data_IF_435366262981
#
_entry.id   IF_435366262981
#
_cell.length_a   1.000
_cell.length_b   1.000
_cell.length_c   1.000
_cell.angle_alpha   90.00
_cell.angle_beta   90.00
_cell.angle_gamma   90.00
#
_symmetry.space_group_name_H-M   'P 1'
#
loop_
_entity.id
_entity.type
_entity.pdbx_description
1 polymer ?
#
# COMPACT_ATOMS: atom_id res chain seq x y z
N UNK A 1 -9.08 -2.29 23.09
CA UNK A 1 -8.18 -1.17 22.79
C UNK A 1 -7.49 -1.46 21.36
N UNK A 2 -7.63 -1.11 20.12
CA UNK A 2 -6.77 -1.36 18.76
C UNK A 2 -5.84 -0.44 18.26
N UNK A 3 -5.10 -0.11 18.06
CA UNK A 3 -4.32 1.00 17.06
C UNK A 3 -4.25 0.69 15.91
N UNK A 4 -4.67 1.32 14.90
CA UNK A 4 -4.57 0.71 13.06
C UNK A 4 -3.10 2.03 12.84
N UNK A 5 -2.41 1.47 12.75
CA UNK A 5 -0.94 2.81 12.07
C UNK A 5 -1.62 2.15 10.50
N UNK A 6 -1.10 3.54 10.01
CA UNK A 6 -1.00 3.90 8.13
C UNK A 6 0.22 5.05 8.16
N UNK A 7 0.68 5.09 6.65
CA UNK A 7 1.35 6.01 6.39
C UNK A 7 1.34 7.39 6.78
N UNK A 8 0.22 7.88 6.52
CA UNK A 8 -0.62 9.45 6.20
C UNK A 8 -1.88 9.75 6.54
N UNK A 9 -2.41 10.33 6.32
CA UNK A 9 -3.62 11.54 6.10
C UNK A 9 -4.58 10.25 5.47
N UNK A 10 -4.30 10.12 4.03
CA UNK A 10 -5.27 9.74 2.84
C UNK A 10 -5.10 7.60 3.54
N UNK A 11 -4.64 6.98 4.50
CA UNK A 11 -4.89 6.12 4.97
C UNK A 11 -5.98 6.14 6.10
N UNK A 12 -5.46 7.36 7.12
CA UNK A 12 -6.73 7.52 8.11
C UNK A 12 -8.22 8.29 6.80
N UNK A 13 -8.13 8.87 6.48
CA UNK A 13 -9.28 9.19 5.75
C UNK A 13 -10.21 8.13 5.27
N UNK A 14 -9.47 7.16 4.40
CA UNK A 14 -10.08 6.05 3.85
C UNK A 14 -10.33 5.13 4.67
N UNK A 15 -9.58 4.52 5.21
CA UNK A 15 -10.23 3.88 6.28
C UNK A 15 -11.05 4.38 7.53
N UNK A 16 -11.69 5.95 7.70
CA UNK A 16 -12.41 6.06 8.61
C UNK A 16 -13.76 5.85 7.98
N UNK A 17 -13.60 6.48 6.28
CA UNK A 17 -14.98 6.19 5.42
C UNK A 17 -15.16 4.64 5.16
N UNK A 18 -14.47 3.47 5.51
CA UNK A 18 -14.50 2.41 5.23
C UNK A 18 -15.18 1.67 6.55
N UNK A 19 -14.72 2.05 7.44
CA UNK A 19 -15.55 1.78 9.09
C UNK A 19 -16.85 2.27 9.20
N UNK A 20 -17.19 3.44 8.51
CA UNK A 20 -18.60 3.95 8.32
C UNK A 20 -19.32 2.68 7.70
N UNK A 21 -18.93 2.92 6.31
CA UNK A 21 -19.52 2.00 5.42
C UNK A 21 -19.54 0.60 5.77
N UNK A 22 -18.73 -0.58 6.41
CA UNK A 22 -19.04 -1.34 7.73
C UNK A 22 -19.59 -1.82 8.69
N UNK A 23 -19.89 -0.39 9.58
CA UNK A 23 -20.39 -0.29 10.33
C UNK A 23 -19.50 -1.11 11.62
N UNK A 24 -18.40 -0.49 11.49
CA UNK A 24 -17.06 -0.67 12.17
C UNK A 24 -16.59 0.21 13.28
N UNK A 25 -17.63 0.20 14.12
CA UNK A 25 -17.84 1.46 15.22
C UNK A 25 -16.54 2.16 15.92
N UNK A 26 -16.04 3.02 15.26
CA UNK A 26 -15.33 3.83 15.56
C UNK A 26 -15.43 4.08 17.46
N UNK A 27 -16.70 4.95 17.10
CA UNK A 27 -17.38 5.21 18.42
C UNK A 27 -17.25 4.62 20.16
N UNK A 28 -16.77 3.99 19.80
CA UNK A 28 -16.75 2.92 21.26
C UNK A 28 -15.37 3.32 21.88
N UNK A 29 -14.63 4.18 21.21
CA UNK A 29 -13.65 4.35 21.74
C UNK A 29 -11.88 3.38 21.19
N UNK A 30 -12.65 2.06 20.57
CA UNK A 30 -12.16 0.70 21.25
C UNK A 30 -10.73 0.77 19.75
N UNK A 31 -10.90 1.81 18.78
CA UNK A 31 -9.77 1.61 17.33
C UNK A 31 -9.34 3.03 17.43
N UNK A 32 -8.07 3.12 17.28
CA UNK A 32 -7.27 4.46 17.06
C UNK A 32 -6.23 4.24 15.85
N UNK A 33 -6.72 5.11 14.92
CA UNK A 33 -6.02 5.90 13.77
C UNK A 33 -4.56 6.37 14.41
N UNK A 34 -3.27 5.93 13.62
CA UNK A 34 -2.07 6.56 13.82
C UNK A 34 -1.59 6.71 12.86
N UNK A 35 -1.24 7.65 12.03
CA UNK A 35 -0.69 8.25 10.66
C UNK A 35 0.68 9.00 10.80
N UNK A 36 1.59 7.71 11.51
CA UNK A 36 2.90 7.98 11.79
C UNK A 36 4.25 8.28 10.54
N UNK A 37 3.94 7.64 9.19
CA UNK A 37 4.43 7.89 8.40
C UNK A 37 5.68 6.48 8.60
N UNK A 38 5.96 5.84 7.56
CA UNK A 38 6.88 4.85 6.97
C UNK A 38 8.43 5.10 8.01
N UNK A 39 8.80 6.16 8.18
CA UNK A 39 10.10 6.16 8.94
C UNK A 39 10.27 6.03 10.98
N UNK A 40 8.55 6.31 11.14
CA UNK A 40 8.55 6.17 12.68
C UNK A 40 7.51 5.10 12.91
N UNK A 41 7.64 4.21 12.41
CA UNK A 41 6.56 2.74 12.26
C UNK A 41 7.35 2.01 13.72
N UNK A 42 8.87 1.71 13.67
CA UNK A 42 9.68 1.61 15.06
C UNK A 42 9.60 1.78 16.14
N UNK A 43 9.49 3.16 16.04
CA UNK A 43 9.15 3.72 17.78
C UNK A 43 7.99 3.62 18.16
N UNK A 44 6.61 3.86 17.25
CA UNK A 44 5.06 2.99 17.55
C UNK A 44 5.42 1.56 17.61
N UNK A 45 5.96 0.76 16.89
CA UNK A 45 5.55 -0.76 17.66
C UNK A 45 6.50 -0.76 18.70
N UNK A 46 7.31 -0.91 18.73
CA UNK A 46 8.01 -0.61 20.46
C UNK A 46 7.17 -0.40 21.29
N UNK A 47 6.67 1.10 21.20
CA UNK A 47 6.06 1.77 22.17
C UNK A 47 4.83 0.95 22.77
N UNK A 48 3.69 0.87 21.18
CA UNK A 48 2.58 -0.59 21.38
C UNK A 48 2.56 -1.53 22.03
N UNK A 49 3.87 -2.43 22.11
CA UNK A 49 4.58 -3.49 22.19
C UNK A 49 4.86 -3.43 23.56
N UNK A 50 5.53 -2.56 24.04
CA UNK A 50 5.65 -2.37 25.68
C UNK A 50 4.52 -2.05 26.56
N UNK A 51 3.53 -1.38 26.14
CA UNK A 51 2.62 -1.01 26.80
C UNK A 51 1.32 -2.32 26.45
N UNK A 52 1.42 -3.43 26.18
CA UNK A 52 0.50 -4.78 25.41
C UNK A 52 -0.42 -4.17 24.81
N UNK A 53 -0.87 -3.01 23.70
CA UNK A 53 -2.15 -2.65 23.20
C UNK A 53 -1.32 -2.94 21.72
N UNK A 54 -2.30 -4.07 21.63
CA UNK A 54 -2.60 -4.45 20.23
C UNK A 54 -2.66 -3.20 18.48
N UNK A 55 -1.67 -3.96 17.52
CA UNK A 55 -1.73 -3.24 16.31
C UNK A 55 -1.94 -3.53 14.96
N UNK A 56 -2.23 -3.59 14.16
CA UNK A 56 -2.55 -3.54 12.61
C UNK A 56 -1.66 -2.27 12.13
N UNK A 57 -0.60 -2.89 11.58
CA UNK A 57 0.29 -1.68 10.44
C UNK A 57 -0.21 -1.90 8.84
N UNK A 58 -0.48 -0.99 7.70
CA UNK A 58 -0.71 -0.96 6.32
C UNK A 58 0.07 -0.18 5.64
N UNK A 59 1.37 -0.71 5.16
CA UNK A 59 2.34 0.11 4.95
C UNK A 59 2.34 0.05 2.77
N UNK A 60 3.40 1.20 2.39
CA UNK A 60 3.72 0.95 1.05
C UNK A 60 4.63 -0.12 0.79
N UNK A 61 3.95 -0.61 -0.28
CA UNK A 61 4.96 -1.45 -0.46
C UNK A 61 6.32 -0.93 -1.73
N UNK A 62 5.75 -0.04 -2.43
CA UNK A 62 6.85 1.00 -3.29
C UNK A 62 7.33 -0.07 -4.67
N UNK A 63 6.89 -1.07 -4.32
CA UNK A 63 7.22 -2.12 -6.29
C UNK A 63 7.73 -1.05 -7.27
N UNK A 64 9.21 -1.49 -7.43
CA UNK A 64 9.83 -0.90 -8.80
C UNK A 64 10.42 0.96 -7.72
N UNK A 65 10.22 1.10 -7.25
CA UNK A 65 10.64 2.75 -6.51
C UNK A 65 12.04 2.08 -5.77
N UNK A 66 13.12 2.95 -5.53
CA UNK A 66 14.40 2.88 -4.95
C UNK A 66 13.89 2.78 -3.73
N UNK A 67 14.35 1.53 -2.83
CA UNK A 67 13.58 0.95 -1.77
C UNK A 67 12.63 0.35 -1.44
N UNK A 68 12.07 0.76 -2.18
CA UNK A 68 10.94 -0.51 -2.44
C UNK A 68 10.43 -1.77 -2.39
N UNK A 69 9.81 -2.43 -2.47
CA UNK A 69 9.73 -4.00 -2.64
C UNK A 69 9.98 -4.61 -1.46
N UNK A 70 11.13 -5.74 -1.95
CA UNK A 70 11.94 -6.18 -0.90
C UNK A 70 12.90 -5.39 0.17
N UNK A 71 13.34 -3.96 -0.32
CA UNK A 71 13.70 -3.04 0.98
C UNK A 71 12.56 -2.85 1.85
N UNK A 72 11.26 -2.67 1.47
CA UNK A 72 9.98 -2.30 2.64
C UNK A 72 10.13 -3.80 3.28
N UNK A 73 10.40 -5.12 2.89
CA UNK A 73 10.47 -6.22 3.33
C UNK A 73 11.35 -6.38 4.56
N UNK A 74 12.67 -5.75 4.11
CA UNK A 74 13.44 -6.16 5.20
C UNK A 74 13.54 -4.69 5.95
N UNK A 75 13.14 -3.99 5.86
CA UNK A 75 12.81 -2.77 6.71
C UNK A 75 11.79 -3.81 7.98
N UNK A 76 10.69 -4.19 7.63
CA UNK A 76 9.56 -4.31 8.25
C UNK A 76 10.47 -5.50 9.31
N UNK A 77 10.97 -6.61 8.55
CA UNK A 77 11.33 -7.53 9.12
C UNK A 77 12.20 -7.26 10.34
N UNK A 78 13.39 -6.66 10.05
CA UNK A 78 14.00 -5.50 10.92
C UNK A 78 13.80 -5.19 12.27
N UNK A 79 12.54 -3.99 11.95
CA UNK A 79 11.75 -3.56 13.29
C UNK A 79 11.44 -5.12 13.95
N UNK A 80 10.43 -5.40 13.35
CA UNK A 80 9.99 -7.14 14.14
C UNK A 80 11.31 -7.67 14.71
N UNK A 81 12.50 -8.09 14.31
CA UNK A 81 13.57 -8.65 15.13
C UNK A 81 13.65 -7.53 16.29
N UNK A 82 14.35 -6.20 16.27
CA UNK A 82 14.45 -4.84 16.72
C UNK A 82 13.42 -4.97 18.22
N UNK A 83 12.35 -5.29 17.92
CA UNK A 83 11.05 -5.82 19.16
C UNK A 83 11.01 -6.70 19.67
N UNK A 84 11.90 -7.69 19.39
CA UNK A 84 12.39 -8.73 20.07
C UNK A 84 11.34 -9.90 19.33
N UNK A 85 10.94 -9.83 18.51
CA UNK A 85 10.81 -11.34 17.71
C UNK A 85 11.99 -11.99 16.65
N UNK A 86 11.75 -13.78 17.07
CA UNK A 86 12.51 -14.43 16.84
C UNK A 86 13.19 -14.41 15.19
N UNK A 87 14.44 -14.07 14.96
CA UNK A 87 15.01 -13.75 13.71
C UNK A 87 15.23 -14.79 12.70
N UNK A 88 15.42 -16.12 13.60
CA UNK A 88 15.17 -17.77 13.17
C UNK A 88 13.98 -17.69 12.31
N UNK A 89 12.54 -17.34 13.02
CA UNK A 89 11.25 -17.54 12.45
C UNK A 89 11.57 -16.58 11.22
N UNK A 90 11.27 -15.08 12.17
CA UNK A 90 11.43 -14.40 10.63
C UNK A 90 12.23 -14.40 9.28
N UNK A 91 12.97 -14.99 9.31
CA UNK A 91 14.42 -15.43 7.87
C UNK A 91 14.29 -16.58 7.10
N UNK A 92 13.50 -17.61 8.04
CA UNK A 92 12.92 -18.72 7.82
C UNK A 92 12.38 -18.95 5.93
N UNK A 93 12.77 -19.16 5.18
CA UNK A 93 11.86 -19.54 4.14
C UNK A 93 12.06 -20.70 3.41
N UNK A 94 11.38 -20.97 2.81
CA UNK A 94 10.29 -22.78 2.21
C UNK A 94 11.51 -23.39 2.25
N UNK A 95 10.71 -24.61 3.04
CA UNK A 95 11.92 -25.88 3.42
C UNK A 95 12.41 -25.67 4.51
N UNK A 96 12.28 -24.61 5.55
CA UNK A 96 12.91 -24.61 6.95
C UNK A 96 14.29 -23.96 6.84
N UNK A 97 14.70 -23.41 5.61
CA UNK A 97 16.04 -22.78 5.56
C UNK A 97 15.57 -21.57 6.65
N UNK A 98 17.14 -20.83 6.49
CA UNK A 98 17.01 -19.99 7.38
C UNK A 98 18.14 -18.98 6.62
N UNK A 99 17.72 -17.72 5.84
CA UNK A 99 18.16 -16.74 5.53
C UNK A 99 19.65 -16.18 6.34
N UNK A 100 20.67 -16.25 5.35
CA UNK A 100 21.96 -15.74 6.41
C UNK A 100 21.90 -14.27 6.74
N UNK A 101 22.44 -14.13 7.29
CA UNK A 101 22.54 -12.69 8.11
C UNK A 101 23.41 -11.63 6.66
N UNK A 102 24.15 -12.43 6.23
CA UNK A 102 24.56 -11.51 4.54
C UNK A 102 23.76 -10.88 3.78
N UNK A 103 22.71 -12.27 3.40
CA UNK A 103 21.02 -12.56 2.60
C UNK A 103 20.24 -11.49 2.97
N UNK A 104 20.03 -11.25 4.17
CA UNK A 104 18.95 -10.19 4.67
C UNK A 104 20.18 -9.21 4.35
N UNK A 105 21.48 -8.83 4.80
CA UNK A 105 21.99 -7.58 4.58
C UNK A 105 21.31 -6.79 2.94
N UNK A 106 22.02 -7.77 1.91
CA UNK A 106 21.39 -8.08 0.68
C UNK A 106 19.89 -8.02 0.50
N UNK A 107 19.05 -7.95 0.87
CA UNK A 107 18.25 -8.20 0.73
C UNK A 107 17.08 -6.83 -0.58
N UNK A 108 17.43 -5.78 0.06
CA UNK A 108 16.96 -4.26 -0.58
C UNK A 108 17.55 -4.59 -2.06
N UNK A 109 18.67 -4.99 -2.33
CA UNK A 109 18.69 -5.63 -3.47
C UNK A 109 18.32 -6.47 -4.53
N UNK A 110 17.48 -7.30 -3.91
CA UNK A 110 16.65 -8.09 -4.68
C UNK A 110 15.72 -8.08 -5.66
N UNK A 111 15.57 -7.94 -6.81
CA UNK A 111 15.08 -7.54 -8.38
C UNK A 111 13.55 -7.80 -7.48
N UNK A 112 12.94 -7.86 -9.15
CA UNK A 112 10.82 -8.25 -8.25
C UNK A 112 10.54 -8.23 -9.93
N UNK A 113 11.59 -8.81 -11.00
CA UNK A 113 11.24 -10.13 -12.03
C UNK A 113 11.27 -10.75 -11.96
N UNK A 114 10.29 -12.29 -12.89
CA UNK A 114 10.25 -13.48 -12.71
C UNK A 114 9.50 -13.71 -11.05
N UNK A 115 10.15 -14.84 -11.31
CA UNK A 115 9.41 -15.96 -9.63
C UNK A 115 10.27 -15.08 -8.60
N UNK A 116 10.58 -13.76 -8.51
CA UNK A 116 11.19 -12.59 -7.70
C UNK A 116 10.02 -11.86 -6.82
N UNK A 117 9.22 -11.76 -7.84
CA UNK A 117 7.74 -11.20 -7.36
C UNK A 117 6.86 -11.80 -6.80
N UNK A 118 6.99 -12.89 -7.07
CA UNK A 118 5.81 -14.19 -6.05
C UNK A 118 6.64 -14.42 -5.10
N UNK A 119 8.11 -14.27 -5.15
CA UNK A 119 8.63 -14.74 -3.76
C UNK A 119 8.63 -13.35 -3.00
N UNK A 120 8.34 -12.50 -3.53
CA UNK A 120 8.56 -11.09 -2.73
C UNK A 120 6.75 -10.95 -2.07
N UNK A 121 6.14 -11.55 -3.41
CA UNK A 121 4.60 -11.46 -2.10
C UNK A 121 4.13 -12.43 -1.15
N UNK A 122 4.85 -14.01 -1.60
CA UNK A 122 4.43 -14.68 -0.27
C UNK A 122 5.34 -14.07 0.83
N UNK A 123 6.49 -13.10 1.19
CA UNK A 123 7.08 -12.53 2.26
C UNK A 123 6.08 -11.31 2.95
N UNK A 124 5.38 -10.57 2.14
CA UNK A 124 4.33 -9.47 2.64
C UNK A 124 3.28 -10.59 2.78
N UNK A 125 2.13 -11.74 2.19
CA UNK A 125 2.03 -12.52 3.21
C UNK A 125 2.26 -13.12 4.36
N UNK A 126 3.21 -13.19 4.65
CA UNK A 126 3.91 -14.10 5.64
C UNK A 126 3.91 -12.84 7.24
N UNK A 127 4.46 -11.64 6.33
CA UNK A 127 4.16 -10.93 7.50
C UNK A 127 3.00 -10.66 8.03
N UNK A 128 1.86 -10.37 7.00
CA UNK A 128 0.05 -10.77 7.65
C UNK A 128 0.04 -11.08 9.44
N UNK A 129 1.19 -12.29 9.29
CA UNK A 129 1.01 -13.35 10.53
C UNK A 129 1.47 -12.24 12.22
N UNK A 130 2.47 -11.19 11.79
CA UNK A 130 2.59 -9.93 12.78
C UNK A 130 1.71 -8.68 12.23
N UNK A 131 0.34 -8.86 11.65
CA UNK A 131 -0.37 -7.94 11.54
C UNK A 131 0.36 -6.89 10.85
N UNK A 132 1.12 -7.05 9.70
CA UNK A 132 1.92 -5.85 8.69
C UNK A 132 0.91 -6.18 7.46
N UNK A 133 0.62 -5.58 6.69
CA UNK A 133 -0.11 -5.51 5.84
C UNK A 133 0.73 -4.12 4.77
N UNK A 134 0.23 -4.96 3.55
CA UNK A 134 1.14 -3.74 2.21
C UNK A 134 -0.10 -3.12 1.44
N UNK A 135 0.09 -2.16 1.07
CA UNK A 135 -0.69 -1.72 -0.17
C UNK A 135 0.10 -1.60 -1.00
N UNK A 136 -0.51 -2.98 -2.03
CA UNK A 136 0.47 -3.51 -3.62
C UNK A 136 -0.15 -3.31 -4.87
N UNK A 137 0.25 -3.24 -5.89
CA UNK A 137 2.03 -3.00 -6.13
C UNK A 137 2.88 -2.18 -5.89
N UNK A 138 1.99 -0.73 -5.35
CA UNK A 138 3.12 0.53 -5.15
C UNK A 138 2.70 1.12 -4.03
N UNK A 139 1.59 1.93 -3.34
CA UNK A 139 0.81 2.68 -2.21
C UNK A 139 -0.64 2.80 -2.35
N UNK A 140 -1.25 3.14 -1.02
CA UNK A 140 -2.63 3.16 -1.24
C UNK A 140 -3.36 4.30 -1.96
N UNK A 141 -2.38 5.21 -2.50
CA UNK A 141 -3.14 6.21 -3.01
C UNK A 141 -3.32 5.10 -4.92
N UNK A 142 -2.18 4.91 -5.44
CA UNK A 142 -2.36 3.28 -6.40
C UNK A 142 -3.43 2.78 -6.25
N UNK A 143 -3.61 1.84 -5.02
CA UNK A 143 -4.21 0.50 -4.90
C UNK A 143 -5.71 1.17 -5.01
N UNK A 144 -6.37 2.65 -4.56
CA UNK A 144 -7.40 2.82 -4.59
C UNK A 144 -7.97 3.32 -6.04
N UNK A 145 -7.04 4.13 -6.78
CA UNK A 145 -7.11 4.33 -7.81
C UNK A 145 -7.46 3.63 -8.91
N UNK A 146 -6.59 2.09 -8.35
CA UNK A 146 -6.88 0.45 -9.53
C UNK A 146 -8.43 -0.22 -9.61
N UNK A 147 -8.34 0.12 -8.30
CA UNK A 147 -9.95 -0.42 -7.67
C UNK A 147 -11.45 0.41 -8.32
N UNK A 148 -11.10 1.87 -8.25
CA UNK A 148 -11.90 2.72 -8.83
C UNK A 148 -11.52 3.51 -9.77
N UNK A 149 -11.15 3.23 -10.92
CA UNK A 149 -10.41 4.33 -11.87
C UNK A 149 -11.33 4.82 -12.35
N UNK A 150 -12.64 4.99 -12.80
CA UNK A 150 -14.01 5.69 -13.37
C UNK A 150 -14.23 6.51 -12.25
N UNK A 151 -14.32 6.43 -11.00
CA UNK A 151 -14.37 7.36 -9.66
C UNK A 151 -13.54 8.49 -9.88
N UNK A 152 -11.95 8.10 -9.55
CA UNK A 152 -10.76 9.63 -9.65
C UNK A 152 -11.15 9.78 -11.00
N UNK A 153 -11.22 9.26 -12.49
CA UNK A 153 -11.44 9.78 -13.52
C UNK A 153 -12.29 11.03 -13.47
N UNK A 154 -13.45 11.04 -12.57
CA UNK A 154 -14.80 11.78 -12.80
C UNK A 154 -14.66 12.55 -11.73
N UNK A 155 -13.13 12.52 -10.59
CA UNK A 155 -13.14 13.49 -9.01
C UNK A 155 -11.86 14.31 -9.55
N UNK A 156 -12.23 15.14 -10.79
CA UNK A 156 -12.16 16.23 -11.32
C UNK A 156 -12.61 17.31 -11.46
N UNK A 157 -11.91 18.96 -11.47
CA UNK A 157 -12.71 20.09 -12.10
C UNK A 157 -12.90 20.01 -13.41
N UNK A 158 -14.44 20.75 -13.39
CA UNK A 158 -15.02 20.95 -15.15
C UNK A 158 -13.79 21.15 -15.87
N UNK A 159 -13.20 20.80 -17.08
CA UNK A 159 -12.23 21.20 -17.93
C UNK A 159 -10.65 20.93 -16.97
N UNK A 160 -10.94 19.82 -16.37
CA UNK A 160 -9.39 19.38 -15.51
C UNK A 160 -9.15 17.93 -16.43
N UNK A 161 -8.25 17.14 -15.47
CA UNK A 161 -7.80 15.88 -15.89
C UNK A 161 -6.24 15.91 -17.43
N UNK A 162 -5.74 14.54 -17.12
CA UNK A 162 -4.54 14.81 -17.64
C UNK A 162 -4.68 14.87 -18.89
N UNK A 163 -4.23 15.51 -20.32
CA UNK A 163 -3.62 15.36 -21.63
C UNK A 163 -3.56 14.39 -21.98
N UNK A 164 -4.15 13.03 -22.50
CA UNK A 164 -4.11 11.86 -23.35
C UNK A 164 -4.23 11.71 -24.62
N UNK A 165 -3.13 11.48 -25.36
CA UNK A 165 -3.46 11.75 -26.90
C UNK A 165 -4.06 10.29 -27.17
N UNK A 166 -4.95 10.61 -28.14
CA UNK A 166 -5.86 9.29 -28.63
C UNK A 166 -4.60 7.91 -28.91
N UNK A 167 -4.97 6.90 -28.21
CA UNK A 167 -4.39 5.83 -28.80
C UNK A 167 -4.42 5.49 -29.83
N UNK A 168 -5.32 5.26 -30.96
CA UNK A 168 -5.33 4.70 -32.03
C UNK A 168 -4.55 5.63 -32.81
N UNK A 169 -4.89 7.18 -32.94
CA UNK A 169 -4.73 7.86 -33.75
C UNK A 169 -3.26 8.84 -33.36
N UNK A 170 -2.50 8.74 -32.75
CA UNK A 170 -1.21 9.61 -31.74
C UNK A 170 -0.60 8.30 -31.01
N UNK A 171 -0.17 7.00 -31.57
CA UNK A 171 0.22 5.90 -30.53
C UNK A 171 1.63 6.42 -30.44
N UNK A 172 2.41 6.17 -30.92
CA UNK A 172 3.55 6.91 -30.48
C UNK A 172 3.64 8.16 -29.20
N UNK A 173 2.72 8.77 -29.24
CA UNK A 173 2.79 10.38 -28.40
C UNK A 173 1.85 9.47 -27.07
N UNK A 174 1.22 8.68 -27.23
CA UNK A 174 0.25 8.16 -26.60
C UNK A 174 1.51 7.05 -25.61
N UNK A 175 1.84 5.98 -26.11
CA UNK A 175 3.20 5.73 -25.59
C UNK A 175 4.53 6.36 -24.61
N UNK A 176 4.90 7.32 -25.32
CA UNK A 176 5.67 8.55 -24.85
C UNK A 176 4.94 8.68 -23.23
N UNK A 177 3.47 9.06 -23.73
CA UNK A 177 2.69 9.88 -22.27
C UNK A 177 3.29 8.38 -21.09
N UNK A 178 2.96 7.06 -21.78
CA UNK A 178 2.50 6.26 -20.66
C UNK A 178 4.18 6.14 -20.13
N UNK A 179 5.03 6.12 -20.78
CA UNK A 179 6.85 5.90 -20.52
C UNK A 179 6.76 6.96 -19.03
N UNK A 180 6.51 8.64 -19.73
CA UNK A 180 6.57 9.29 -18.65
C UNK A 180 6.37 9.28 -17.74
N UNK A 181 4.98 8.71 -17.30
CA UNK A 181 3.96 8.40 -16.22
C UNK A 181 4.26 7.81 -15.90
N UNK A 182 5.40 6.06 -16.33
CA UNK A 182 5.72 5.08 -15.24
C UNK A 182 7.21 5.59 -14.94
N UNK A 183 8.38 6.37 -15.10
CA UNK A 183 9.08 6.77 -15.05
C UNK A 183 9.08 8.29 -13.16
N UNK A 184 8.02 8.86 -13.76
CA UNK A 184 7.62 9.84 -13.21
C UNK A 184 7.05 8.79 -11.82
N UNK A 185 5.73 8.44 -11.47
CA UNK A 185 5.43 7.13 -10.89
C UNK A 185 6.54 6.62 -9.85
N UNK A 186 7.58 5.79 -10.84
CA UNK A 186 8.39 5.19 -10.02
C UNK A 186 9.94 6.17 -9.65
N UNK A 187 9.58 7.06 -9.71
CA UNK A 187 10.70 8.22 -9.44
C UNK A 187 12.13 8.25 -9.88
N UNK A 188 12.36 7.31 -11.19
CA UNK A 188 13.66 7.01 -11.85
C UNK A 188 13.08 7.24 -13.50
N UNK A 189 14.12 8.07 -14.05
CA UNK A 189 13.93 7.92 -15.42
C UNK A 189 14.18 6.68 -16.30
N UNK A 190 14.80 6.25 -15.66
CA UNK A 190 15.06 4.51 -16.68
C UNK A 190 14.09 3.70 -15.77
N UNK A 191 13.14 3.94 -15.31
CA UNK A 191 12.77 3.18 -14.66
C UNK A 191 11.02 2.74 -15.96
N UNK A 192 11.26 1.20 -16.55
CA UNK A 192 10.20 0.66 -17.34
C UNK A 192 8.74 -0.02 -16.65
N UNK A 193 8.77 -0.50 -15.45
CA UNK A 193 7.85 -0.85 -14.74
C UNK A 193 7.46 -2.00 -15.15
N UNK A 194 8.41 -2.99 -15.43
CA UNK A 194 8.23 -4.38 -15.76
C UNK A 194 7.34 -4.91 -15.13
N UNK A 195 7.12 -4.66 -13.52
CA UNK A 195 6.28 -5.45 -12.93
C UNK A 195 4.99 -5.26 -12.62
N UNK A 196 4.53 -4.26 -13.89
CA UNK A 196 3.29 -3.59 -13.64
C UNK A 196 2.68 -3.83 -15.43
N UNK A 197 1.39 -4.49 -14.80
CA UNK A 197 0.78 -4.84 -16.52
C UNK A 197 1.03 -3.07 -17.31
N UNK A 198 0.08 -3.80 -18.65
CA UNK A 198 0.01 -2.39 -19.68
C UNK A 198 -1.10 -1.68 -18.69
N UNK A 199 -2.52 -2.10 -17.80
CA UNK A 199 -2.97 -1.27 -17.97
C UNK A 199 -2.91 -0.55 -16.53
N UNK A 200 -2.21 -1.15 -15.50
CA UNK A 200 -1.38 -0.14 -14.30
C UNK A 200 -0.56 0.73 -15.08
N UNK A 201 0.18 0.52 -15.83
CA UNK A 201 1.05 2.04 -16.36
C UNK A 201 -0.04 2.82 -16.99
N UNK A 202 -0.91 2.59 -18.01
CA UNK A 202 -1.82 3.83 -18.84
C UNK A 202 -2.43 4.74 -17.28
N UNK A 203 -2.47 3.54 -16.11
CA UNK A 203 -3.72 4.21 -14.63
C UNK A 203 -2.17 5.17 -14.46
N UNK A 204 -1.16 4.71 -14.94
CA UNK A 204 -0.14 5.67 -13.95
C UNK A 204 -0.04 7.10 -14.22
N UNK A 205 -0.38 8.05 -15.76
CA UNK A 205 -0.93 8.58 -15.97
C UNK A 205 -1.55 9.50 -15.07
N UNK A 206 -2.98 9.14 -14.56
CA UNK A 206 -3.97 9.72 -13.65
C UNK A 206 -3.17 9.39 -12.13
N UNK A 207 -2.18 8.63 -11.71
CA UNK A 207 -1.91 8.45 -10.60
C UNK A 207 -0.86 9.52 -10.40
N UNK A 208 -0.33 10.15 -11.61
CA UNK A 208 0.58 11.33 -11.73
C UNK A 208 0.19 13.00 -11.34
N UNK A 209 -1.38 12.87 -12.23
CA UNK A 209 -2.21 13.71 -11.97
C UNK A 209 -2.52 14.45 -10.75
N UNK A 210 -3.58 13.29 -9.94
CA UNK A 210 -3.99 13.30 -8.87
C UNK A 210 -3.02 13.34 -7.61
N UNK A 211 -1.85 12.00 -7.89
CA UNK A 211 -1.00 12.08 -6.12
C UNK A 211 0.57 12.84 -6.35
N UNK A 212 0.61 13.15 -7.43
CA UNK A 212 2.05 13.62 -7.51
C UNK A 212 2.08 15.05 -7.91
N UNK A 213 0.92 15.77 -8.59
CA UNK A 213 0.94 17.42 -8.38
C UNK A 213 -0.16 17.96 -7.74
N UNK A 214 -0.61 16.97 -6.81
CA UNK A 214 -1.79 17.32 -5.76
C UNK A 214 -1.52 17.28 -4.44
N UNK A 215 -2.58 17.84 -3.73
CA UNK A 215 -2.96 17.06 -2.21
C UNK A 215 -3.66 15.88 -2.09
N UNK A 216 -2.69 14.73 -1.66
CA UNK A 216 -3.55 13.51 -1.86
C UNK A 216 -4.54 13.39 -1.00
N UNK A 217 -4.92 13.77 0.22
CA UNK A 217 -6.10 13.62 0.74
C UNK A 217 -7.34 14.35 0.39
N UNK A 218 -7.32 15.43 -0.18
CA UNK A 218 -8.53 16.18 -0.85
C UNK A 218 -9.02 15.29 -2.35
N UNK A 219 -7.84 14.56 -2.75
CA UNK A 219 -8.61 13.62 -4.06
C UNK A 219 -9.48 12.36 -3.63
N UNK A 220 -8.88 12.12 -2.59
CA UNK A 220 -9.56 11.34 -1.93
C UNK A 220 -10.68 11.82 -1.45
N UNK A 221 -11.11 12.67 -1.18
CA UNK A 221 -12.17 13.37 -0.29
C UNK A 221 -13.10 13.30 -1.49
N UNK A 222 -12.63 14.06 -2.50
CA UNK A 222 -13.48 14.23 -3.97
C UNK A 222 -13.88 12.75 -4.29
N UNK A 223 -12.75 11.71 -4.33
CA UNK A 223 -13.26 10.59 -5.22
C UNK A 223 -14.56 10.12 -4.07
N UNK A 224 -14.23 9.61 -2.45
CA UNK A 224 -15.06 9.11 -1.92
C UNK A 224 -16.43 9.82 -1.82
N UNK A 225 -16.45 10.89 -1.91
CA UNK A 225 -17.91 12.02 -1.99
C UNK A 225 -19.03 11.10 -3.51
N UNK A 226 -17.99 10.86 -4.03
CA UNK A 226 -18.94 10.48 -5.69
C UNK A 226 -19.34 8.86 -5.04
N UNK A 227 -19.08 8.22 -3.92
CA UNK A 227 -19.47 7.01 -3.82
C UNK A 227 -20.46 6.70 -2.83
N UNK A 228 -21.37 5.71 -3.05
CA UNK A 228 -22.38 5.38 -2.47
C UNK A 228 -21.58 3.96 -1.65
N UNK A 229 -22.23 3.63 -0.71
CA UNK A 229 -21.89 2.49 0.36
C UNK A 229 -22.18 1.12 -0.47
N UNK A 230 -22.65 0.84 -1.28
CA UNK A 230 -22.89 -0.41 -1.65
C UNK A 230 -21.49 -0.30 -3.13
N UNK A 231 -21.23 0.83 -4.00
CA UNK A 231 -20.02 0.87 -4.37
C UNK A 231 -18.71 0.57 -4.00
N UNK A 232 -19.04 1.30 -2.21
CA UNK A 232 -17.50 1.10 -1.84
C UNK A 232 -17.03 -0.46 -1.13
N UNK A 233 -18.61 -0.98 -0.87
CA UNK A 233 -18.14 -2.40 -1.04
C UNK A 233 -18.06 -3.45 -2.07
N UNK A 234 -18.68 -2.96 -3.25
CA UNK A 234 -18.12 -4.08 -4.38
C UNK A 234 -16.58 -4.01 -4.78
N UNK A 235 -16.03 -3.29 -4.56
CA UNK A 235 -14.78 -2.65 -5.34
C UNK A 235 -13.61 -2.48 -3.98
N UNK A 236 -13.59 -2.69 -2.93
CA UNK A 236 -12.79 -2.48 -1.81
C UNK A 236 -11.75 -3.50 -1.95
N UNK A 237 -10.62 -2.92 -1.88
CA UNK A 237 -9.31 -3.62 -2.01
C UNK A 237 -9.15 -4.67 -1.10
N UNK A 238 -9.23 -5.84 -1.31
CA UNK A 238 -9.11 -7.42 -0.72
C UNK A 238 -8.12 -6.75 0.69
N UNK A 239 -6.97 -6.14 0.60
CA UNK A 239 -5.71 -5.78 1.55
C UNK A 239 -6.98 -5.26 2.87
N UNK A 240 -7.33 -4.37 2.86
CA UNK A 240 -8.17 -3.43 3.29
C UNK A 240 -9.56 -4.47 4.54
N UNK A 241 -10.16 -5.43 3.24
CA UNK A 241 -10.80 -6.26 3.80
C UNK A 241 -10.43 -7.37 4.77
N UNK A 242 -8.74 -7.71 4.27
CA UNK A 242 -8.43 -8.65 5.68
C UNK A 242 -7.89 -7.86 6.53
N UNK A 243 -7.68 -6.57 6.80
CA UNK A 243 -7.47 -5.53 7.89
C UNK A 243 -8.38 -5.33 8.70
N UNK A 244 -9.73 -5.16 8.20
CA UNK A 244 -11.24 -5.14 9.38
C UNK A 244 -11.04 -6.90 9.40
N UNK A 245 -11.46 -7.99 8.82
CA UNK A 245 -11.21 -9.60 9.36
C UNK A 245 -10.00 -9.30 10.83
N UNK A 246 -9.21 -8.75 10.70
CA UNK A 246 -8.11 -8.93 11.19
C UNK A 246 -8.88 -7.82 13.11
N UNK A 247 -8.99 -6.94 12.34
CA UNK A 247 -9.40 -6.34 13.56
C UNK A 247 -10.32 -6.97 14.54
N UNK A 248 -11.57 -7.57 13.79
CA UNK A 248 -12.80 -8.09 14.52
C UNK A 248 -11.43 -9.70 15.19
N UNK A 249 -10.99 -10.17 14.26
CA UNK A 249 -10.26 -11.38 15.12
C UNK A 249 -9.45 -11.08 16.26
N UNK A 250 -9.39 -9.85 16.38
CA UNK A 250 -8.37 -9.02 17.59
C UNK A 250 -9.16 -8.55 18.99
N UNK A 251 -10.44 -7.94 18.59
CA UNK A 251 -11.18 -7.09 19.19
C UNK A 251 -12.81 -8.40 19.94
N UNK A 252 -12.96 -9.19 19.43
CA UNK A 252 -13.96 -10.05 19.45
C UNK A 252 -13.93 -11.65 19.27
N UNK A 253 -12.55 -11.81 19.91
CA UNK A 253 -11.98 -13.19 19.46
C UNK A 253 -13.18 -14.42 19.97
N UNK A 254 -13.83 -14.69 19.81
CA UNK A 254 -15.04 -15.96 20.15
C UNK A 254 -14.36 -17.08 19.98
#
# INVERSE_FOLDING_TARGET
RLVVIGEGDSEHLIFNRLMEVYDKDFDDNIISFAPLGHRFVNHIWKLLSSIHVPYITLLDLDVGREGGGWGRVKYALQQLINIGKSKKKLLEVDGGEVLSDEAFEKMHTWGHTDNKLDSLMGRVTFLKKYNIFYSSPLDLDFLMLEHYPEIYKKAIPKNGGPRIPEKDKEPDKFAAKVTNAVAATLKSEDAKGETYTEEQKELMIWYNYHFLGRGKPVTHMNALSLMDDEKIKEKTPPVLMEIFDKIDKILFKK
#
